data_IF_678252265641
#
_entry.id   IF_678252265641
#
_cell.length_a   1.000
_cell.length_b   1.000
_cell.length_c   1.000
_cell.angle_alpha   90.00
_cell.angle_beta   90.00
_cell.angle_gamma   90.00
#
_symmetry.space_group_name_H-M   'P 1'
#
loop_
_entity.id
_entity.type
_entity.pdbx_description
1 polymer ?
#
# COMPACT_ATOMS: atom_id res chain seq x y z
N UNK A 1 13.03 14.75 -12.85
CA UNK A 1 13.08 13.67 -11.80
C UNK A 1 14.14 13.95 -11.21
N UNK A 2 13.90 13.51 -9.82
CA UNK A 2 15.28 13.30 -8.64
C UNK A 2 14.86 11.99 -7.94
N UNK A 3 15.93 10.98 -7.41
CA UNK A 3 16.05 10.07 -6.80
C UNK A 3 16.63 10.07 -5.44
N UNK A 4 16.42 9.69 -4.74
CA UNK A 4 16.83 9.58 -3.28
C UNK A 4 16.57 8.44 -2.95
N UNK A 5 17.77 7.57 -2.07
CA UNK A 5 17.94 6.29 -1.38
C UNK A 5 17.51 6.44 0.37
N UNK A 6 16.58 6.25 0.86
CA UNK A 6 15.89 6.38 1.84
C UNK A 6 16.48 5.69 2.93
N UNK A 7 16.49 4.08 2.91
CA UNK A 7 16.78 3.24 3.98
C UNK A 7 17.56 2.14 2.19
N UNK A 8 18.66 2.05 3.34
CA UNK A 8 19.63 1.00 2.67
C UNK A 8 19.76 -0.31 2.83
N UNK A 9 19.20 -1.45 2.37
CA UNK A 9 19.90 -2.77 3.15
C UNK A 9 20.89 -3.30 3.74
N UNK A 10 20.92 -3.70 4.75
CA UNK A 10 22.36 -4.51 5.09
C UNK A 10 22.54 -3.45 6.54
N UNK A 11 22.20 -2.13 6.86
CA UNK A 11 21.91 -1.49 8.00
C UNK A 11 21.70 -0.79 8.80
N UNK A 12 22.23 -0.12 9.89
CA UNK A 12 21.29 0.00 11.86
C UNK A 12 20.97 -1.31 11.73
N UNK A 13 21.40 -2.93 11.81
CA UNK A 13 21.16 -4.20 12.44
C UNK A 13 19.85 -4.74 11.83
N UNK A 14 19.19 -3.82 10.46
CA UNK A 14 18.59 -4.54 9.93
C UNK A 14 19.13 -4.93 8.15
N UNK A 15 18.17 -6.33 7.82
CA UNK A 15 18.67 -7.20 6.66
C UNK A 15 18.42 -6.55 5.40
N UNK A 16 17.09 -5.77 5.47
CA UNK A 16 16.41 -4.81 4.40
C UNK A 16 15.06 -4.17 4.81
N UNK A 17 14.26 -3.63 3.95
CA UNK A 17 13.51 -2.79 4.15
C UNK A 17 12.75 -2.88 3.19
N UNK A 18 11.28 -2.92 3.41
CA UNK A 18 10.38 -3.36 2.55
C UNK A 18 9.21 -2.45 2.91
N UNK A 19 7.96 -2.72 1.89
CA UNK A 19 6.92 -2.32 2.00
C UNK A 19 6.52 -0.57 2.47
N UNK A 20 6.94 0.14 1.78
CA UNK A 20 6.72 1.54 1.80
C UNK A 20 5.91 1.78 1.62
N UNK A 21 5.83 3.25 2.68
CA UNK A 21 4.22 4.29 2.81
C UNK A 21 5.06 5.06 2.40
N UNK A 22 4.34 6.21 2.15
CA UNK A 22 4.16 7.74 1.83
C UNK A 22 3.20 8.47 1.85
N UNK A 23 2.93 9.33 2.89
CA UNK A 23 2.34 10.50 2.78
C UNK A 23 2.92 11.84 2.77
N UNK A 24 2.08 12.76 2.43
CA UNK A 24 2.02 14.47 2.36
C UNK A 24 1.10 15.12 3.10
N UNK A 25 1.27 15.37 4.36
CA UNK A 25 0.10 15.94 5.73
C UNK A 25 -0.15 17.46 5.21
N UNK A 26 -1.32 17.84 5.27
CA UNK A 26 -1.80 19.31 4.83
C UNK A 26 -0.52 20.39 5.12
N UNK A 27 0.12 20.08 6.18
CA UNK A 27 1.04 21.63 6.56
C UNK A 27 2.39 20.97 5.45
N UNK A 28 2.60 20.40 4.50
CA UNK A 28 3.12 19.91 3.52
C UNK A 28 4.75 18.69 4.61
N UNK A 29 4.49 18.31 5.06
CA UNK A 29 5.81 17.35 5.89
C UNK A 29 5.19 16.12 5.18
N UNK A 30 6.20 15.78 4.83
CA UNK A 30 6.39 14.45 4.20
C UNK A 30 6.65 12.84 4.80
N UNK A 31 6.26 12.28 5.25
CA UNK A 31 6.18 10.88 6.09
C UNK A 31 6.40 9.62 5.24
N UNK A 32 7.54 9.16 5.18
CA UNK A 32 8.25 7.89 4.43
C UNK A 32 8.27 6.71 5.69
N UNK A 33 7.89 5.62 5.17
CA UNK A 33 7.43 4.79 6.25
C UNK A 33 7.51 3.30 5.31
N UNK A 34 8.74 2.63 6.17
CA UNK A 34 8.71 1.22 6.14
C UNK A 34 8.74 0.34 6.91
N UNK A 35 8.97 -1.17 7.21
CA UNK A 35 8.86 -2.13 7.81
C UNK A 35 10.58 -2.73 7.55
N UNK A 36 11.45 -2.34 8.04
CA UNK A 36 12.74 -3.06 9.09
C UNK A 36 12.72 -4.47 9.27
N UNK A 37 13.31 -5.17 8.54
CA UNK A 37 13.05 -6.70 8.43
C UNK A 37 14.82 -7.17 8.87
N UNK A 38 14.52 -7.92 9.74
CA UNK A 38 15.36 -8.65 10.88
C UNK A 38 15.62 -9.95 9.81
N UNK A 39 16.48 -10.95 10.50
CA UNK A 39 16.40 -12.06 10.10
C UNK A 39 17.02 -12.50 8.71
N UNK A 40 16.20 -13.36 7.57
CA UNK A 40 16.44 -13.29 6.60
C UNK A 40 15.59 -12.29 5.71
N UNK A 41 14.82 -11.16 5.92
CA UNK A 41 13.67 -10.13 5.23
C UNK A 41 12.31 -10.97 5.02
N UNK A 42 12.27 -12.33 5.61
CA UNK A 42 10.42 -12.51 5.36
C UNK A 42 9.19 -12.06 6.41
N UNK A 43 8.60 -12.09 5.87
CA UNK A 43 6.93 -11.57 6.46
C UNK A 43 7.04 -12.12 7.96
N UNK A 44 7.11 -13.38 8.36
CA UNK A 44 7.02 -13.97 9.68
C UNK A 44 8.50 -13.76 10.10
N UNK A 45 9.42 -12.71 9.96
CA UNK A 45 10.72 -12.15 10.91
C UNK A 45 10.47 -11.09 11.63
N UNK A 46 11.17 -10.58 12.82
CA UNK A 46 10.99 -9.73 13.24
C UNK A 46 11.25 -8.20 12.31
N UNK A 47 9.87 -7.40 12.45
CA UNK A 47 9.83 -6.33 11.61
C UNK A 47 9.33 -5.12 12.52
N UNK A 48 10.30 -4.43 12.22
CA UNK A 48 9.92 -3.11 13.23
C UNK A 48 9.33 -1.86 12.12
N UNK A 49 8.56 -0.88 12.35
CA UNK A 49 8.26 0.31 11.32
C UNK A 49 9.25 1.13 11.49
N UNK A 50 9.42 1.96 10.65
CA UNK A 50 10.19 3.07 10.41
C UNK A 50 9.99 3.87 9.89
N UNK A 51 10.51 5.43 10.70
CA UNK A 51 9.52 6.39 9.48
C UNK A 51 10.53 7.59 9.74
N UNK A 52 10.77 8.50 8.30
CA UNK A 52 11.79 9.20 8.14
C UNK A 52 10.55 10.44 7.72
N UNK A 53 11.37 11.98 8.61
CA UNK A 53 10.09 13.02 7.67
C UNK A 53 11.18 13.88 7.06
N UNK A 54 10.52 14.09 6.21
CA UNK A 54 10.83 15.48 5.34
C UNK A 54 10.54 16.87 5.48
N UNK A 55 10.87 17.69 5.97
CA UNK A 55 9.86 19.45 6.36
C UNK A 55 10.19 20.12 4.79
N UNK A 56 11.16 19.70 3.94
CA UNK A 56 10.90 20.72 3.00
C UNK A 56 10.64 20.01 1.53
N UNK A 57 10.13 19.50 1.27
CA UNK A 57 8.86 18.73 -0.02
C UNK A 57 9.67 17.63 -0.41
N UNK A 58 10.53 17.04 0.62
CA UNK A 58 11.19 15.56 -0.18
C UNK A 58 12.55 15.55 -0.50
N UNK A 59 12.93 16.82 -0.31
CA UNK A 59 14.41 17.17 -0.86
C UNK A 59 15.65 16.87 0.22
N UNK A 60 15.41 16.96 1.48
CA UNK A 60 16.18 16.18 2.57
C UNK A 60 15.32 15.51 3.88
N UNK A 61 16.23 14.66 4.13
CA UNK A 61 15.58 13.73 5.36
C UNK A 61 16.04 13.88 6.69
N UNK A 62 15.12 13.58 7.93
CA UNK A 62 15.29 13.32 8.79
C UNK A 62 16.19 11.87 9.17
N UNK A 63 16.96 11.86 10.05
CA UNK A 63 17.06 10.30 10.44
C UNK A 63 15.87 9.36 10.84
N UNK A 64 16.03 8.03 10.47
CA UNK A 64 14.78 7.32 11.15
C UNK A 64 14.54 7.47 12.05
N UNK A 65 13.11 7.12 12.50
CA UNK A 65 12.78 7.09 13.38
C UNK A 65 11.58 5.63 13.71
N UNK A 66 11.87 4.73 15.15
CA UNK A 66 11.43 3.78 15.13
C UNK A 66 10.20 3.89 15.73
N UNK A 67 8.97 3.84 15.32
CA UNK A 67 7.74 4.07 15.22
C UNK A 67 6.82 2.94 16.31
N UNK A 68 7.19 1.37 15.75
CA UNK A 68 6.78 0.58 16.05
C UNK A 68 7.88 -0.95 16.14
N UNK A 69 8.17 -1.44 17.44
CA UNK A 69 9.06 -2.49 17.60
C UNK A 69 8.50 -3.90 17.84
N UNK A 70 8.81 -4.56 16.88
CA UNK A 70 8.31 -6.13 16.72
C UNK A 70 8.18 -6.65 17.74
N UNK A 71 8.59 -6.46 18.79
CA UNK A 71 8.84 -7.14 20.29
C UNK A 71 8.03 -6.67 21.66
N UNK A 72 7.24 -5.84 20.97
CA UNK A 72 6.24 -4.51 22.32
C UNK A 72 5.13 -5.55 22.22
N UNK A 73 4.75 -6.66 21.37
CA UNK A 73 3.60 -6.98 21.44
C UNK A 73 3.80 -8.81 21.89
N UNK A 74 4.95 -9.45 22.08
CA UNK A 74 4.94 -11.01 22.29
C UNK A 74 5.63 -11.27 20.69
N UNK A 75 6.15 -12.04 19.89
CA UNK A 75 6.66 -12.65 19.27
C UNK A 75 5.87 -12.42 17.55
N UNK A 76 6.41 -12.22 16.47
CA UNK A 76 5.88 -11.86 15.54
C UNK A 76 6.16 -10.48 14.92
N UNK A 77 5.95 -10.34 13.76
CA UNK A 77 6.02 -9.49 12.91
C UNK A 77 5.00 -8.08 13.04
N UNK A 78 5.83 -6.93 12.68
CA UNK A 78 5.06 -6.00 12.81
C UNK A 78 5.03 -4.78 11.43
N UNK A 79 3.45 -5.47 10.74
CA UNK A 79 3.61 -5.30 9.16
C UNK A 79 2.32 -4.54 8.61
N UNK A 80 2.48 -4.16 7.18
CA UNK A 80 1.63 -3.52 6.70
C UNK A 80 1.02 -2.43 7.30
N UNK A 81 1.92 -1.48 7.56
CA UNK A 81 1.33 0.08 8.14
C UNK A 81 0.90 0.51 7.17
N UNK A 82 -0.07 1.25 6.85
CA UNK A 82 -1.01 2.46 6.57
C UNK A 82 -1.23 3.24 7.23
N UNK A 83 -0.55 4.80 6.09
CA UNK A 83 -0.85 5.93 6.64
C UNK A 83 -2.05 6.74 5.86
N UNK A 84 -2.21 7.88 6.74
CA UNK A 84 -3.20 8.86 5.77
C UNK A 84 -3.19 9.72 6.74
N UNK A 85 -3.98 10.82 6.18
CA UNK A 85 -4.29 12.10 6.53
C UNK A 85 -5.78 12.66 6.74
N UNK A 86 -6.29 13.33 7.56
CA UNK A 86 -7.55 13.89 7.59
C UNK A 86 -7.62 15.40 7.04
N UNK A 87 -8.46 16.00 6.18
CA UNK A 87 -8.93 17.61 6.55
C UNK A 87 -8.44 18.14 7.64
N UNK A 88 -8.80 17.52 8.92
CA UNK A 88 -8.05 18.65 10.42
C UNK A 88 -6.57 17.98 10.43
N UNK A 89 -6.06 17.60 9.52
CA UNK A 89 -4.54 17.59 9.69
C UNK A 89 -3.60 16.50 10.72
N UNK A 90 -4.90 15.35 10.96
CA UNK A 90 -4.31 14.68 11.90
C UNK A 90 -3.56 12.86 10.64
N UNK A 91 -2.76 12.70 11.30
CA UNK A 91 -2.09 11.72 10.61
C UNK A 91 -2.78 10.60 11.57
N UNK A 92 -3.63 9.47 10.32
CA UNK A 92 -4.01 8.36 10.88
C UNK A 92 -3.00 7.30 10.64
N UNK A 93 -2.78 6.06 11.44
CA UNK A 93 -2.29 4.66 10.99
C UNK A 93 -2.89 3.82 11.75
N UNK A 94 -2.60 2.51 10.70
CA UNK A 94 -3.30 1.45 11.17
C UNK A 94 -2.50 0.37 10.67
N UNK A 95 -2.01 -0.81 11.89
CA UNK A 95 -0.86 -2.09 11.42
C UNK A 95 -1.28 -2.75 11.94
N UNK A 96 -0.75 -4.44 11.28
CA UNK A 96 -0.99 -5.51 12.34
C UNK A 96 0.22 -5.93 12.71
N UNK A 97 -0.23 -6.74 13.89
CA UNK A 97 0.97 -7.86 14.60
C UNK A 97 0.48 -9.00 14.47
N UNK A 98 1.65 -9.72 13.99
CA UNK A 98 1.82 -11.52 14.11
C UNK A 98 0.27 -11.75 12.65
N UNK A 99 -0.28 -11.14 11.73
CA UNK A 99 -1.22 -10.65 10.94
C UNK A 99 -2.79 -11.43 11.80
N UNK A 100 -2.67 -10.87 13.37
CA UNK A 100 -3.84 -11.57 13.61
C UNK A 100 -4.72 -10.13 14.83
N UNK A 101 -3.32 -9.55 15.06
CA UNK A 101 -3.79 -7.99 15.80
C UNK A 101 -3.41 -6.74 15.02
N UNK A 102 -4.62 -6.03 14.70
CA UNK A 102 -4.86 -4.30 14.19
C UNK A 102 -4.70 -3.78 15.00
N UNK A 103 -3.74 -2.67 15.10
CA UNK A 103 -3.65 -1.53 16.12
C UNK A 103 -3.75 -0.12 14.79
N UNK A 104 -4.27 0.45 15.85
CA UNK A 104 -4.69 2.08 15.40
C UNK A 104 -3.72 3.28 16.44
N UNK A 105 -3.10 3.99 15.41
CA UNK A 105 -2.42 5.32 16.16
C UNK A 105 -2.70 6.70 15.72
N UNK A 106 -2.65 7.92 16.11
CA UNK A 106 -2.66 8.79 15.52
C UNK A 106 -1.56 9.68 15.73
N UNK A 107 -1.34 11.22 14.94
CA UNK A 107 -0.65 11.81 15.23
C UNK A 107 -1.32 13.46 14.86
N UNK A 108 -0.98 14.06 15.58
CA UNK A 108 -1.85 15.66 15.84
C UNK A 108 -0.18 16.99 14.95
N UNK A 109 0.79 15.98 15.68
CA UNK A 109 1.95 16.82 15.13
C UNK A 109 3.21 16.68 13.81
N UNK A 110 2.26 16.04 12.80
CA UNK A 110 2.67 15.26 11.44
C UNK A 110 3.53 15.04 11.45
N UNK A 111 3.48 13.79 12.30
CA UNK A 111 4.16 12.42 12.51
C UNK A 111 5.15 12.66 13.62
N UNK A 112 5.50 13.65 14.01
CA UNK A 112 6.72 14.03 14.81
C UNK A 112 6.81 12.62 15.85
N UNK A 113 5.08 12.97 16.86
CA UNK A 113 4.72 11.50 17.70
C UNK A 113 3.85 11.32 17.55
N UNK A 114 3.34 10.29 18.25
CA UNK A 114 2.24 9.40 17.79
C UNK A 114 1.55 8.74 19.01
N UNK A 115 0.14 8.93 19.15
CA UNK A 115 -0.51 8.26 20.48
C UNK A 115 0.22 6.87 20.41
N UNK A 116 -0.18 6.07 22.11
CA UNK A 116 -0.15 4.97 22.20
C UNK A 116 -0.89 4.73 21.50
N UNK A 117 -0.35 3.65 20.78
CA UNK A 117 -1.48 2.08 19.58
C UNK A 117 -2.89 1.99 20.47
N UNK A 118 -3.91 1.72 19.80
CA UNK A 118 -5.10 1.30 20.84
C UNK A 118 -4.97 -0.15 19.93
N UNK A 119 -5.78 -0.99 20.14
CA UNK A 119 -6.06 -2.69 19.82
C UNK A 119 -7.58 -2.11 19.09
N UNK A 120 -7.56 -2.49 17.87
CA UNK A 120 -9.31 -2.88 17.00
C UNK A 120 -9.45 -4.12 16.37
N UNK A 121 -8.58 -5.11 16.89
CA UNK A 121 -9.28 -6.44 16.14
C UNK A 121 -10.18 -6.56 16.41
N UNK A 122 -11.09 -6.25 18.43
CA UNK A 122 -12.13 -6.76 18.29
C UNK A 122 -13.41 -6.44 17.60
N UNK A 123 -13.30 -5.24 16.46
CA UNK A 123 -14.28 -4.95 15.76
C UNK A 123 -14.35 -5.37 14.72
N UNK A 124 -12.99 -6.21 14.28
CA UNK A 124 -12.88 -6.70 13.01
C UNK A 124 -13.59 -8.13 12.86
N UNK A 125 -13.79 -8.56 14.35
CA UNK A 125 -14.30 -10.01 14.08
C UNK A 125 -15.45 -10.37 13.45
N UNK A 126 -16.21 -9.02 13.47
CA UNK A 126 -17.51 -9.22 12.20
C UNK A 126 -17.62 -9.97 11.28
N UNK A 127 -16.16 -10.07 10.62
CA UNK A 127 -16.16 -10.66 8.93
C UNK A 127 -16.10 -11.95 9.45
N UNK A 128 -15.57 -12.87 10.41
CA UNK A 128 -15.30 -14.23 10.80
C UNK A 128 -17.25 -14.60 10.74
N UNK A 129 -18.15 -13.96 10.39
CA UNK A 129 -19.35 -14.74 9.92
C UNK A 129 -19.67 -14.91 8.95
N UNK A 130 -18.26 -14.49 8.03
CA UNK A 130 -18.97 -14.37 6.80
C UNK A 130 -17.43 -15.40 5.90
N UNK A 131 -16.21 -14.86 6.65
CA UNK A 131 -14.91 -15.49 6.63
C UNK A 131 -13.79 -15.92 7.56
N UNK A 132 -13.98 -17.52 8.10
CA UNK A 132 -13.00 -17.61 9.13
C UNK A 132 -11.49 -17.58 9.47
N UNK A 133 -11.71 -15.94 9.05
CA UNK A 133 -10.30 -15.74 8.99
C UNK A 133 -9.31 -16.03 10.34
N UNK A 134 -7.98 -16.33 9.61
CA UNK A 134 -7.24 -16.49 10.99
C UNK A 134 -5.83 -15.00 10.53
N UNK A 135 -5.69 -14.87 9.58
CA UNK A 135 -4.89 -13.45 8.90
C UNK A 135 -5.92 -12.46 8.67
N UNK A 136 -5.21 -11.77 9.01
CA UNK A 136 -5.69 -9.92 8.39
C UNK A 136 -4.45 -9.05 8.31
N UNK A 137 -4.54 -8.64 7.62
CA UNK A 137 -3.76 -7.45 7.36
C UNK A 137 -4.56 -6.07 6.41
N UNK A 138 -3.98 -4.79 7.35
CA UNK A 138 -4.48 -3.71 6.52
C UNK A 138 -3.53 -2.91 5.61
N UNK A 139 -4.01 -2.39 4.35
CA UNK A 139 -3.59 -2.07 2.90
C UNK A 139 -2.46 -2.80 2.50
N UNK A 140 -1.06 -2.99 2.25
CA UNK A 140 -0.14 -1.52 3.01
C UNK A 140 -0.37 -0.34 1.73
N UNK A 141 0.14 0.59 2.32
CA UNK A 141 0.62 2.06 1.39
C UNK A 141 -0.45 2.93 2.59
N UNK A 142 -1.31 3.37 1.80
CA UNK A 142 -1.95 4.48 2.42
C UNK A 142 -3.69 3.75 2.57
N UNK A 143 -4.26 4.78 3.53
CA UNK A 143 -5.51 4.63 3.73
C UNK A 143 -6.46 6.18 3.13
N UNK A 144 -7.43 6.65 2.96
CA UNK A 144 -8.19 7.94 2.32
C UNK A 144 -9.05 8.19 3.60
N UNK A 145 -9.25 9.61 3.17
CA UNK A 145 -10.73 9.90 3.26
C UNK A 145 -11.92 10.72 2.39
N UNK A 146 -12.60 10.17 2.65
CA UNK A 146 -13.56 10.80 1.90
C UNK A 146 -14.00 12.45 1.87
N UNK A 147 -14.77 12.64 1.36
CA UNK A 147 -15.30 13.73 0.61
C UNK A 147 -16.57 14.82 2.44
N UNK A 148 -16.60 13.46 2.45
CA UNK A 148 -17.83 12.92 3.71
C UNK A 148 -17.50 12.92 5.01
N UNK A 149 -16.12 12.52 4.82
CA UNK A 149 -15.42 12.82 6.54
C UNK A 149 -14.94 10.84 6.83
N UNK A 150 -15.42 10.45 6.45
CA UNK A 150 -15.44 8.75 5.99
C UNK A 150 -14.11 8.59 6.25
N UNK A 151 -13.22 7.99 7.35
CA UNK A 151 -11.45 7.02 6.81
C UNK A 151 -12.02 6.03 6.37
N UNK A 152 -11.60 5.38 5.03
CA UNK A 152 -11.47 3.91 4.44
C UNK A 152 -9.69 3.75 4.36
N UNK A 153 -10.62 2.08 4.45
CA UNK A 153 -8.89 1.20 4.46
C UNK A 153 -9.32 -0.02 4.18
N UNK A 154 -8.43 -0.24 3.29
CA UNK A 154 -8.79 -1.97 2.30
C UNK A 154 -7.70 -2.68 3.22
N UNK A 155 -8.57 -3.44 3.86
CA UNK A 155 -7.72 -4.78 4.75
C UNK A 155 -7.67 -6.13 3.39
N UNK A 156 -6.90 -6.81 4.03
CA UNK A 156 -7.07 -8.41 3.39
C UNK A 156 -7.05 -9.48 4.36
N UNK A 157 -7.42 -10.63 4.59
CA UNK A 157 -7.66 -11.81 5.41
C UNK A 157 -7.77 -13.12 4.43
N UNK A 158 -6.64 -13.83 5.07
CA UNK A 158 -6.84 -15.45 4.94
C UNK A 158 -7.33 -16.06 6.10
N UNK A 159 -7.66 -17.28 5.85
CA UNK A 159 -8.32 -18.28 6.68
C UNK A 159 -7.15 -19.14 7.40
N UNK A 160 -5.74 -18.96 6.81
CA UNK A 160 -4.55 -19.23 7.38
C UNK A 160 -4.45 -20.55 7.10
N UNK A 161 -4.95 -21.56 6.10
CA UNK A 161 -4.74 -22.94 5.66
C UNK A 161 -3.66 -23.18 4.44
N UNK A 162 -3.00 -22.12 4.20
CA UNK A 162 -2.21 -21.97 3.16
C UNK A 162 -0.37 -22.47 3.95
N UNK A 163 0.63 -23.19 3.26
CA UNK A 163 1.58 -23.77 3.53
C UNK A 163 2.87 -23.27 3.05
N UNK A 164 2.56 -21.65 2.45
CA UNK A 164 4.24 -21.17 2.00
C UNK A 164 4.71 -20.56 2.47
N UNK A 165 4.80 -20.46 3.75
CA UNK A 165 5.92 -20.17 5.12
C UNK A 165 5.85 -20.99 5.87
N UNK A 166 5.60 -22.58 5.30
CA UNK A 166 6.41 -23.52 6.51
C UNK A 166 5.90 -23.67 7.83
N UNK A 167 6.54 -24.89 8.87
CA UNK A 167 5.39 -25.18 9.87
C UNK A 167 5.25 -24.42 10.48
N UNK A 168 4.03 -23.95 11.34
CA UNK A 168 3.75 -22.97 12.67
C UNK A 168 3.74 -21.64 12.24
N UNK A 169 3.97 -21.52 10.77
CA UNK A 169 3.53 -20.08 10.23
C UNK A 169 1.92 -20.16 9.79
N UNK A 170 1.15 -19.26 9.89
CA UNK A 170 -0.01 -19.45 8.90
C UNK A 170 0.19 -18.57 7.39
N UNK A 171 -0.60 -19.38 6.50
CA UNK A 171 -0.19 -19.04 5.22
C UNK A 171 -1.03 -17.82 5.05
N UNK A 172 -1.06 -17.13 3.94
CA UNK A 172 -1.76 -15.93 4.00
C UNK A 172 -2.67 -16.12 2.42
N UNK A 173 -2.69 -17.32 1.95
CA UNK A 173 -3.56 -18.02 1.46
C UNK A 173 -4.63 -18.86 1.71
N UNK A 174 -6.07 -19.44 0.81
CA UNK A 174 -6.85 -18.34 0.20
C UNK A 174 -6.57 -17.02 1.11
N UNK A 175 -7.18 -15.94 0.07
CA UNK A 175 -6.99 -14.81 0.58
C UNK A 175 -8.25 -14.20 0.10
N UNK A 176 -8.88 -12.74 1.01
CA UNK A 176 -10.06 -12.07 0.81
C UNK A 176 -9.70 -10.85 0.52
N UNK A 177 -10.73 -9.98 -0.27
CA UNK A 177 -10.55 -8.32 0.27
C UNK A 177 -11.34 -8.25 0.89
N UNK A 178 -11.80 -6.63 2.17
CA UNK A 178 -12.66 -5.83 2.55
C UNK A 178 -12.21 -4.71 2.53
N UNK A 179 -13.75 -3.56 3.24
CA UNK A 179 -12.82 -2.03 3.57
C UNK A 179 -13.21 -2.38 5.28
N UNK A 180 -12.12 -1.36 5.73
CA UNK A 180 -13.18 -1.43 7.40
C UNK A 180 -13.01 0.09 7.31
N UNK A 181 -13.67 0.94 8.07
CA UNK A 181 -14.25 2.56 7.50
C UNK A 181 -14.34 2.86 9.37
N UNK A 182 -14.29 4.15 9.71
CA UNK A 182 -14.44 5.10 10.43
C UNK A 182 -15.24 6.52 10.06
N UNK A 183 -16.42 6.83 10.87
CA UNK A 183 -16.89 7.56 10.73
C UNK A 183 -17.34 8.83 12.21
N UNK A 184 -16.17 8.58 12.73
CA UNK A 184 -15.69 9.28 14.15
C UNK A 184 -14.34 9.92 14.11
N UNK A 185 -13.90 9.96 12.79
CA UNK A 185 -11.93 10.39 13.18
C UNK A 185 -11.12 9.33 13.44
N UNK A 186 -11.52 8.34 13.22
CA UNK A 186 -10.68 6.84 14.00
C UNK A 186 -11.05 6.47 15.42
N UNK A 187 -11.68 6.83 16.02
CA UNK A 187 -12.16 6.95 17.18
C UNK A 187 -12.61 4.83 17.04
N UNK A 188 -13.69 4.84 16.39
CA UNK A 188 -14.23 3.85 16.27
C UNK A 188 -13.74 3.20 15.31
N UNK A 189 -13.62 1.72 14.38
CA UNK A 189 -13.72 1.58 13.21
C UNK A 189 -14.76 -0.05 13.22
N UNK A 190 -14.95 0.26 12.14
CA UNK A 190 -16.10 -0.68 11.58
C UNK A 190 -16.07 -1.79 10.29
N UNK A 191 -16.65 -2.94 10.44
CA UNK A 191 -16.12 -3.67 8.94
C UNK A 191 -16.98 -2.95 7.82
N UNK A 192 -16.52 -2.81 6.91
CA UNK A 192 -17.31 -2.94 5.34
C UNK A 192 -17.85 -3.88 4.97
N UNK A 193 -18.10 -4.19 3.56
CA UNK A 193 -18.16 -5.70 2.73
C UNK A 193 -17.03 -6.23 2.66
N UNK A 194 -17.06 -7.88 2.36
CA UNK A 194 -15.93 -8.57 1.84
C UNK A 194 -16.50 -8.42 0.54
N UNK A 195 -15.63 -8.03 -0.99
CA UNK A 195 -16.40 -7.84 -2.03
C UNK A 195 -15.07 -8.62 -3.10
N UNK A 196 -14.18 -9.01 -2.63
CA UNK A 196 -13.48 -9.44 -3.26
C UNK A 196 -12.90 -11.15 -2.92
N UNK A 197 -13.26 -12.10 -3.40
CA UNK A 197 -13.13 -13.00 -3.04
C UNK A 197 -12.38 -14.42 -3.81
N UNK A 198 -11.41 -15.27 -2.98
CA UNK A 198 -10.99 -16.48 -3.96
C UNK A 198 -12.19 -17.35 -4.40
N UNK A 199 -12.84 -17.52 -5.95
CA UNK A 199 -13.88 -18.00 -6.12
C UNK A 199 -13.58 -18.59 -7.07
N UNK A 200 -12.36 -18.92 -7.71
CA UNK A 200 -11.41 -19.87 -8.92
C UNK A 200 -11.46 -19.09 -10.73
N UNK A 201 -12.13 -17.61 -10.32
CA UNK A 201 -11.83 -16.73 -11.67
C UNK A 201 -10.70 -15.64 -11.12
N UNK A 202 -11.22 -15.51 -9.59
CA UNK A 202 -10.31 -14.55 -8.99
C UNK A 202 -9.55 -15.24 -7.97
N UNK A 203 -8.02 -14.98 -8.10
CA UNK A 203 -7.16 -16.23 -7.36
C UNK A 203 -6.41 -15.39 -5.92
N UNK A 204 -7.07 -15.24 -4.88
CA UNK A 204 -6.17 -14.67 -3.72
C UNK A 204 -5.79 -13.33 -4.01
N UNK A 205 -6.83 -12.47 -3.82
CA UNK A 205 -7.09 -10.95 -3.95
C UNK A 205 -6.44 -10.47 -2.89
N UNK A 206 -5.64 -9.77 -2.74
CA UNK A 206 -5.13 -9.29 -1.51
C UNK A 206 -4.43 -7.43 -1.36
N UNK A 207 -3.48 -6.66 -1.39
CA UNK A 207 -3.15 -5.25 -1.57
C UNK A 207 -3.67 -4.88 -2.08
N UNK A 208 -4.59 -3.98 -1.45
CA UNK A 208 -4.91 -2.96 -2.15
C UNK A 208 -5.30 -2.04 -1.68
N UNK A 209 -6.06 -0.85 -2.94
CA UNK A 209 -5.67 0.92 -2.97
C UNK A 209 -7.25 1.34 -3.02
N UNK A 210 -7.27 2.33 -2.40
CA UNK A 210 -8.69 3.24 -2.89
C UNK A 210 -8.31 4.49 -2.98
N UNK A 211 -9.50 5.15 -3.49
CA UNK A 211 -9.37 6.09 -4.10
C UNK A 211 -11.21 6.94 -4.30
N UNK A 212 -11.17 8.45 -4.00
CA UNK A 212 -12.69 8.64 -4.25
C UNK A 212 -12.89 9.68 -6.10
N UNK A 213 -13.77 9.12 -6.73
CA UNK A 213 -13.56 9.49 -7.67
C UNK A 213 -14.66 10.49 -7.96
N UNK A 214 -14.75 10.94 -8.70
CA UNK A 214 -14.94 12.53 -9.12
C UNK A 214 -16.77 12.90 -8.70
N UNK A 215 -17.47 11.90 -8.76
CA UNK A 215 -19.05 11.60 -8.48
C UNK A 215 -19.17 11.25 -7.02
N UNK A 216 -18.31 10.90 -6.33
CA UNK A 216 -17.92 10.10 -4.96
C UNK A 216 -18.02 9.22 -4.59
N UNK A 217 -18.31 8.16 -5.96
CA UNK A 217 -17.68 6.29 -5.79
C UNK A 217 -16.72 6.22 -5.38
N UNK A 218 -16.02 4.94 -4.40
CA UNK A 218 -15.16 4.71 -3.89
C UNK A 218 -14.40 3.48 -5.04
N UNK A 219 -13.82 3.81 -5.57
CA UNK A 219 -12.70 3.12 -6.46
C UNK A 219 -12.01 1.94 -5.70
N UNK A 220 -11.71 0.84 -5.68
CA UNK A 220 -10.86 -0.24 -5.13
C UNK A 220 -10.13 -0.56 -6.35
N UNK A 221 -8.19 -0.37 -6.14
CA UNK A 221 -7.47 -1.53 -7.00
C UNK A 221 -7.01 -2.73 -6.56
N UNK A 222 -7.46 -3.75 -6.82
CA UNK A 222 -6.78 -4.89 -5.95
C UNK A 222 -5.78 -5.84 -6.48
N UNK A 223 -4.78 -6.12 -6.00
CA UNK A 223 -3.88 -7.00 -6.35
C UNK A 223 -4.47 -8.41 -6.66
N UNK A 224 -3.96 -9.23 -7.58
CA UNK A 224 -4.35 -10.99 -7.29
C UNK A 224 -3.59 -11.51 -8.13
N UNK A 225 -3.24 -12.88 -7.80
CA UNK A 225 -2.89 -13.68 -8.21
C UNK A 225 -3.23 -14.69 -9.20
N UNK A 226 -4.29 -13.85 -10.14
CA UNK A 226 -5.09 -14.56 -11.31
C UNK A 226 -4.31 -14.67 -12.78
N UNK A 227 -4.67 -15.98 -13.39
CA UNK A 227 -3.70 -16.18 -14.38
C UNK A 227 -4.03 -15.12 -15.38
N UNK A 228 -5.15 -14.40 -15.51
CA UNK A 228 -5.18 -12.83 -16.34
C UNK A 228 -4.02 -11.86 -16.48
N UNK A 229 -3.19 -11.84 -15.06
CA UNK A 229 -2.29 -10.87 -14.66
C UNK A 229 -2.91 -9.56 -15.13
N UNK A 230 -3.66 -9.35 -14.42
CA UNK A 230 -4.43 -7.83 -14.82
C UNK A 230 -4.51 -7.41 -13.31
N UNK A 231 -4.49 -5.82 -12.63
CA UNK A 231 -5.36 -5.48 -11.50
C UNK A 231 -7.06 -5.79 -11.93
N UNK A 232 -7.94 -6.18 -10.51
CA UNK A 232 -8.98 -5.85 -10.41
C UNK A 232 -9.23 -4.36 -9.93
N UNK A 233 -10.59 -3.95 -10.49
CA UNK A 233 -11.14 -3.19 -9.78
C UNK A 233 -12.27 -3.26 -9.19
N UNK A 234 -12.99 -2.70 -8.41
CA UNK A 234 -14.25 -2.49 -7.98
C UNK A 234 -14.81 -1.15 -7.42
N UNK A 235 -16.06 -1.34 -7.01
CA UNK A 235 -15.98 0.28 -7.15
C UNK A 235 -17.77 0.43 -6.14
N UNK A 236 -17.44 0.92 -4.94
CA UNK A 236 -18.85 1.42 -4.10
C UNK A 236 -19.03 3.02 -4.09
N UNK A 237 -20.84 3.32 -3.68
CA UNK A 237 -20.83 4.33 -3.32
C UNK A 237 -20.23 4.82 -2.16
N UNK A 238 -20.45 4.15 -1.03
CA UNK A 238 -19.60 5.24 0.48
C UNK A 238 -18.11 4.46 0.75
N UNK A 239 -17.88 3.68 0.30
CA UNK A 239 -15.96 2.69 0.19
C UNK A 239 -16.73 1.88 1.65
N UNK A 240 -17.70 1.72 1.76
CA UNK A 240 -18.28 0.43 2.55
C UNK A 240 -19.36 -0.79 2.43
N UNK A 241 -19.93 -0.42 1.77
CA UNK A 241 -20.72 -1.76 1.16
C UNK A 241 -21.24 -1.24 -0.12
N UNK A 242 -22.08 -2.38 -0.77
CA UNK A 242 -22.69 -1.84 -1.79
C UNK A 242 -21.43 -2.29 -3.11
N UNK A 243 -20.29 -3.16 -3.26
CA UNK A 243 -19.16 -3.11 -4.40
C UNK A 243 -19.57 -3.37 -5.28
N UNK A 244 -19.19 -3.37 -6.76
CA UNK A 244 -19.86 -3.63 -7.83
C UNK A 244 -18.92 -5.41 -7.81
N UNK A 245 -19.18 -6.42 -8.55
CA UNK A 245 -18.30 -7.27 -8.74
C UNK A 245 -16.57 -6.85 -9.35
N UNK A 246 -15.96 -7.54 -8.71
CA UNK A 246 -15.02 -7.08 -9.49
C UNK A 246 -14.50 -7.52 -10.90
N UNK A 247 -13.87 -6.32 -11.60
CA UNK A 247 -13.43 -6.87 -13.06
C UNK A 247 -11.87 -6.54 -13.14
N UNK A 248 -11.12 -7.24 -14.10
CA UNK A 248 -9.64 -6.87 -14.53
C UNK A 248 -9.93 -6.05 -15.36
N UNK A 249 -9.19 -5.02 -15.07
CA UNK A 249 -8.51 -3.50 -16.08
C UNK A 249 -7.41 -3.90 -16.57
N UNK A 250 -7.72 -4.33 -18.35
CA UNK A 250 -6.82 -4.66 -19.38
C UNK A 250 -5.68 -3.53 -19.70
N UNK A 251 -5.85 -2.35 -18.81
CA UNK A 251 -4.39 -1.79 -19.17
C UNK A 251 -3.49 -1.94 -17.92
N UNK A 252 -4.14 -2.12 -16.95
CA UNK A 252 -3.06 -2.35 -16.11
C UNK A 252 -2.36 -3.84 -15.65
N UNK A 253 -1.23 -4.06 -15.75
CA UNK A 253 -0.42 -5.78 -15.71
C UNK A 253 -0.48 -5.85 -14.06
N UNK A 254 -0.28 -7.14 -13.62
CA UNK A 254 -0.51 -7.81 -12.40
C UNK A 254 0.79 -8.91 -12.61
N UNK A 255 2.08 -8.20 -11.95
CA UNK A 255 3.01 -8.90 -12.05
C UNK A 255 3.09 -9.69 -10.05
N UNK A 256 1.71 -9.85 -9.65
CA UNK A 256 1.88 -10.22 -7.93
C UNK A 256 2.47 -8.95 -7.82
N UNK A 257 1.96 -8.18 -7.35
CA UNK A 257 3.35 -7.15 -6.77
C UNK A 257 2.17 -5.36 -6.37
N UNK A 258 2.13 -5.56 -4.91
CA UNK A 258 1.64 -4.24 -4.76
C UNK A 258 1.64 -3.12 -5.96
N UNK A 259 0.77 -2.14 -6.23
CA UNK A 259 0.41 -0.97 -6.43
C UNK A 259 0.22 -0.33 -6.11
N UNK A 260 -0.01 1.09 -6.10
CA UNK A 260 -0.22 2.33 -5.48
C UNK A 260 -1.52 3.19 -6.59
N UNK A 261 -2.51 4.01 -6.01
CA UNK A 261 -3.30 4.70 -6.67
C UNK A 261 -3.81 5.79 -5.92
N UNK A 262 -3.45 6.83 -6.26
CA UNK A 262 -3.43 8.35 -5.62
C UNK A 262 -4.24 9.18 -6.62
N UNK A 263 -5.08 9.88 -5.67
CA UNK A 263 -6.31 10.92 -7.11
C UNK A 263 -5.26 12.55 -6.39
N UNK A 264 -4.83 13.18 -7.29
CA UNK A 264 -4.16 14.48 -7.07
C UNK A 264 -5.18 15.70 -7.08
N UNK A 265 -4.89 16.49 -5.56
CA UNK A 265 -5.14 17.37 -5.15
C UNK A 265 -5.70 18.20 -6.34
N UNK A 266 -5.04 19.09 -7.45
CA UNK A 266 -5.31 19.32 -8.51
C UNK A 266 -6.16 19.03 -9.74
N UNK A 267 -7.51 19.22 -9.93
CA UNK A 267 -8.29 18.67 -10.96
C UNK A 267 -7.26 19.09 -12.82
N UNK A 268 -7.48 18.43 -13.45
CA UNK A 268 -7.26 18.70 -14.87
C UNK A 268 -8.05 20.55 -15.08
N UNK A 269 -7.29 21.04 -17.10
CA UNK A 269 -8.02 22.43 -16.93
C UNK A 269 -9.49 22.10 -17.23
N UNK A 270 -9.94 20.72 -17.65
CA UNK A 270 -11.13 20.62 -17.72
C UNK A 270 -11.87 20.13 -16.54
N UNK A 271 -11.92 20.85 -14.70
CA UNK A 271 -12.46 20.63 -14.22
C UNK A 271 -12.37 19.08 -13.53
N UNK A 272 -11.54 18.01 -14.42
CA UNK A 272 -11.93 16.23 -13.68
C UNK A 272 -10.99 16.01 -12.97
N UNK A 273 -11.13 15.31 -12.09
CA UNK A 273 -9.61 15.30 -10.98
C UNK A 273 -8.90 13.76 -12.21
N UNK A 274 -7.50 13.82 -11.48
CA UNK A 274 -6.29 13.14 -11.68
C UNK A 274 -5.85 12.12 -11.04
N UNK A 275 -5.71 10.94 -12.09
CA UNK A 275 -5.49 9.55 -10.93
C UNK A 275 -4.26 9.47 -11.44
N UNK A 276 -3.33 9.11 -10.46
CA UNK A 276 -2.07 8.12 -10.86
C UNK A 276 -2.08 6.77 -10.16
N UNK A 277 -1.46 5.69 -10.82
CA UNK A 277 -0.97 4.25 -10.61
C UNK A 277 0.23 4.18 -11.12
N UNK A 278 0.67 3.68 -10.21
CA UNK A 278 2.28 3.25 -9.88
C UNK A 278 2.18 1.33 -9.62
N UNK A 279 2.89 0.74 -10.28
CA UNK A 279 3.59 -0.31 -10.06
C UNK A 279 4.47 -1.33 -11.20
N UNK A 280 4.86 -2.14 -10.76
CA UNK A 280 5.68 -3.03 -12.15
C UNK A 280 4.90 -3.30 -13.62
N UNK A 281 5.18 -2.87 -14.17
CA UNK A 281 4.56 -2.88 -15.37
C UNK A 281 5.49 -4.03 -16.31
N UNK A 282 5.30 -5.01 -15.46
CA UNK A 282 6.22 -6.62 -16.53
C UNK A 282 5.24 -7.43 -16.23
N UNK A 283 5.52 -8.59 -17.44
CA UNK A 283 5.18 -9.72 -17.33
C UNK A 283 6.22 -11.24 -17.84
N UNK A 284 7.56 -10.06 -17.59
CA UNK A 284 8.56 -11.49 -18.31
C UNK A 284 9.29 -12.15 -16.72
N UNK A 285 9.77 -13.00 -17.20
CA UNK A 285 10.56 -14.00 -16.05
C UNK A 285 12.26 -14.36 -16.60
N UNK A 286 12.87 -13.37 -16.40
CA UNK A 286 13.94 -13.36 -16.47
C UNK A 286 15.30 -13.55 -15.41
N UNK A 287 14.48 -13.01 -14.56
CA UNK A 287 15.64 -12.18 -12.96
C UNK A 287 15.27 -13.99 -12.17
N UNK A 288 14.01 -14.31 -12.32
CA UNK A 288 13.49 -15.13 -10.97
C UNK A 288 13.70 -16.53 -11.46
N UNK A 289 13.94 -17.50 -11.05
CA UNK A 289 14.38 -18.62 -11.74
C UNK A 289 13.46 -19.83 -11.64
N UNK A 290 12.98 -20.46 -12.47
CA UNK A 290 11.91 -21.57 -12.58
C UNK A 290 11.55 -22.10 -11.45
N UNK A 291 10.28 -21.99 -11.32
CA UNK A 291 9.73 -23.21 -10.33
C UNK A 291 9.56 -22.08 -8.60
N UNK A 292 9.51 -20.77 -8.77
CA UNK A 292 9.15 -20.09 -7.44
C UNK A 292 7.47 -19.48 -7.71
N UNK A 293 6.78 -19.28 -6.77
CA UNK A 293 5.90 -18.94 -7.05
C UNK A 293 5.17 -17.45 -6.78
N UNK A 294 6.84 -16.35 -7.33
CA UNK A 294 6.49 -15.41 -8.08
C UNK A 294 6.17 -15.47 -9.51
N UNK A 295 4.62 -15.20 -10.31
CA UNK A 295 4.46 -14.91 -11.49
C UNK A 295 5.35 -14.59 -12.29
N UNK A 296 5.93 -13.25 -11.92
CA UNK A 296 6.81 -12.45 -13.17
C UNK A 296 7.63 -11.43 -11.96
N UNK A 297 8.45 -11.32 -12.98
CA UNK A 297 9.99 -10.41 -12.22
C UNK A 297 9.37 -9.19 -12.33
N UNK A 298 9.76 -8.51 -11.05
CA UNK A 298 9.43 -7.04 -10.10
C UNK A 298 10.28 -6.22 -11.25
N UNK A 299 9.80 -5.35 -12.15
CA UNK A 299 10.47 -4.58 -13.06
C UNK A 299 9.72 -3.70 -13.67
N UNK A 300 10.49 -2.57 -14.18
CA UNK A 300 9.81 -1.09 -15.07
C UNK A 300 8.71 -0.95 -14.23
N UNK A 301 8.94 -0.16 -12.56
CA UNK A 301 8.25 0.18 -12.23
C UNK A 301 7.65 1.85 -13.17
N UNK A 302 6.54 1.79 -13.24
CA UNK A 302 5.75 2.45 -14.56
C UNK A 302 4.73 3.35 -13.32
N UNK A 303 4.71 4.59 -13.55
CA UNK A 303 3.33 5.35 -13.39
C UNK A 303 2.66 6.04 -14.47
N UNK A 304 1.50 5.45 -14.62
CA UNK A 304 0.39 5.69 -15.14
C UNK A 304 -0.48 7.08 -14.78
N UNK A 305 -1.33 7.73 -15.88
CA UNK A 305 -2.20 9.21 -15.37
C UNK A 305 -3.42 8.79 -16.80
N UNK A 306 -4.65 8.45 -15.32
CA UNK A 306 -5.99 8.91 -15.81
C UNK A 306 -6.86 9.99 -15.59
N UNK A 307 -7.68 10.46 -16.48
CA UNK A 307 -8.12 11.87 -16.17
C UNK A 307 -9.87 11.75 -16.15
N UNK A 308 -10.19 10.07 -16.24
CA UNK A 308 -11.82 10.12 -16.48
C UNK A 308 -11.96 8.83 -15.69
N UNK A 309 -11.92 9.18 -14.55
CA UNK A 309 -12.43 8.50 -13.06
C UNK A 309 -11.67 6.75 -12.90
N UNK A 310 -10.17 6.64 -13.60
CA UNK A 310 -9.26 5.38 -13.43
C UNK A 310 -10.17 4.51 -15.20
N UNK A 311 -10.53 4.79 -15.81
CA UNK A 311 -11.02 3.93 -16.77
C UNK A 311 -10.63 4.10 -18.12
N UNK A 312 -9.49 4.74 -18.14
CA UNK A 312 -8.45 5.03 -19.25
C UNK A 312 -7.16 5.05 -18.60
N UNK A 313 -5.94 4.53 -19.17
CA UNK A 313 -4.87 5.37 -18.83
C UNK A 313 -3.81 5.65 -19.82
N UNK A 314 -4.08 6.46 -20.85
CA UNK A 314 -3.24 6.96 -21.70
C UNK A 314 -2.07 7.79 -21.76
N UNK A 315 -1.41 7.61 -20.38
CA UNK A 315 -0.10 8.52 -20.38
C UNK A 315 0.90 7.17 -19.19
N UNK A 316 1.55 6.68 -19.80
CA UNK A 316 2.55 6.14 -19.18
C UNK A 316 3.78 6.06 -18.72
N UNK A 317 4.47 6.51 -18.05
CA UNK A 317 5.98 6.51 -17.93
C UNK A 317 7.11 5.15 -16.76
N UNK A 318 8.15 5.13 -17.42
CA UNK A 318 8.82 4.22 -16.73
C UNK A 318 9.71 5.34 -15.84
N UNK A 319 9.37 4.91 -14.75
CA UNK A 319 10.08 5.50 -13.26
C UNK A 319 11.56 4.94 -13.26
N UNK A 320 11.28 3.72 -12.78
CA UNK A 320 12.93 2.62 -12.36
C UNK A 320 12.61 1.23 -14.02
N UNK A 321 13.51 1.88 -13.93
CA UNK A 321 13.89 0.57 -15.58
C UNK A 321 14.05 -1.20 -14.58
N UNK A 322 14.81 -0.97 -14.04
CA UNK A 322 15.89 -2.15 -13.13
C UNK A 322 14.77 -2.96 -12.40
N UNK A 323 15.06 -3.66 -11.93
CA UNK A 323 14.47 -4.26 -10.29
C UNK A 323 14.23 -3.34 -9.63
N UNK A 324 12.13 -3.10 -9.02
CA UNK A 324 11.56 -2.55 -8.84
C UNK A 324 10.55 -3.60 -8.28
N UNK A 325 9.99 -3.04 -6.86
CA UNK A 325 8.65 -3.55 -6.20
C UNK A 325 7.96 -2.85 -5.96
N UNK A 326 7.55 -2.75 -4.34
CA UNK A 326 6.24 -2.43 -3.77
C UNK A 326 6.29 -0.85 -4.08
N UNK A 327 5.69 -0.67 -3.90
CA UNK A 327 5.44 1.18 -4.27
C UNK A 327 4.43 2.13 -3.55
N UNK A 328 4.42 2.87 -3.80
CA UNK A 328 3.23 4.20 -2.44
C UNK A 328 3.38 5.77 -3.33
N UNK A 329 2.42 6.64 -3.27
CA UNK A 329 2.58 7.77 -3.96
C UNK A 329 1.99 9.00 -2.99
N UNK A 330 2.41 9.80 -3.14
CA UNK A 330 2.14 11.13 -2.47
C UNK A 330 2.32 12.52 -3.38
N UNK A 331 1.37 13.47 -3.26
CA UNK A 331 1.42 14.57 -3.71
C UNK A 331 1.94 15.28 -2.58
N UNK A 332 2.91 16.24 -3.08
CA UNK A 332 3.11 17.22 -1.97
C UNK A 332 2.45 18.77 -2.00
N UNK A 333 2.82 20.32 -1.38
CA UNK A 333 2.01 21.32 -1.62
C UNK A 333 2.24 21.97 -2.85
N UNK A 334 3.55 22.05 -3.66
CA UNK A 334 3.78 22.38 -4.21
C UNK A 334 3.14 21.91 -6.07
N UNK A 335 2.49 20.82 -5.79
CA UNK A 335 2.25 20.13 -6.82
C UNK A 335 3.19 18.91 -7.38
N UNK A 336 4.58 18.72 -6.61
CA UNK A 336 5.57 17.93 -6.73
C UNK A 336 4.41 16.00 -6.42
N UNK A 337 5.11 15.35 -7.52
CA UNK A 337 4.64 14.04 -6.93
C UNK A 337 5.49 12.89 -6.39
N UNK A 338 5.61 12.79 -5.33
CA UNK A 338 6.55 11.57 -5.08
C UNK A 338 6.24 9.96 -4.94
N UNK A 339 6.80 9.20 -5.52
CA UNK A 339 7.08 7.91 -5.34
C UNK A 339 7.95 7.44 -4.27
N UNK A 340 7.65 6.48 -3.55
CA UNK A 340 8.26 5.88 -2.27
C UNK A 340 8.20 4.19 -3.09
N UNK A 341 9.45 3.81 -3.69
CA UNK A 341 9.25 2.06 -3.99
C UNK A 341 10.56 1.76 -3.09
N UNK A 342 10.54 -0.04 -3.63
CA UNK A 342 11.71 -0.77 -3.23
C UNK A 342 12.05 -0.81 -4.44
N UNK A 343 13.55 -0.48 -4.60
CA UNK A 343 14.95 -0.49 -5.60
C UNK A 343 15.43 -1.55 -5.39
N UNK A 344 16.02 -1.99 -6.78
CA UNK A 344 17.01 -3.44 -6.74
C UNK A 344 16.80 -3.82 -6.17
N UNK A 345 17.48 -5.23 -6.73
CA UNK A 345 17.84 -6.50 -5.71
C UNK A 345 19.24 -6.90 -5.69
N UNK A 346 19.04 -7.80 -4.37
CA UNK A 346 20.16 -8.54 -3.98
C UNK A 346 20.77 -9.68 -4.39
N UNK A 347 19.79 -10.53 -3.77
CA UNK A 347 19.95 -11.86 -3.79
C UNK A 347 18.41 -12.92 -4.55
N UNK A 348 17.42 -12.19 -4.39
CA UNK A 348 16.15 -12.29 -4.66
C UNK A 348 15.17 -10.90 -4.88
N UNK A 349 14.19 -11.41 -5.46
CA UNK A 349 13.28 -10.06 -6.13
C UNK A 349 12.54 -9.70 -4.38
N UNK A 350 12.64 -10.07 -3.43
CA UNK A 350 12.25 -9.69 -2.51
C UNK A 350 13.33 -9.10 -1.22
N UNK A 351 14.77 -9.29 -1.98
CA UNK A 351 15.96 -9.10 -1.10
C UNK A 351 16.16 -7.85 -1.85
N UNK A 352 15.43 -6.76 -1.40
CA UNK A 352 15.75 -4.85 -2.34
C UNK A 352 16.85 -4.46 -1.64
N UNK A 353 17.35 -3.99 -2.60
CA UNK A 353 19.39 -3.35 -1.92
C UNK A 353 18.46 -1.22 -1.41
N UNK A 354 17.41 -1.23 -1.92
CA UNK A 354 17.13 0.19 -1.09
C UNK A 354 15.47 0.10 -1.20
N UNK A 355 15.06 1.29 -0.10
CA UNK A 355 13.74 1.70 -0.79
C UNK A 355 14.18 3.40 -0.81
N UNK A 356 13.76 3.81 -2.28
CA UNK A 356 13.97 5.18 -2.57
C UNK A 356 12.77 5.62 -2.53
N UNK A 357 12.86 7.46 -2.80
CA UNK A 357 11.75 8.12 -3.26
C UNK A 357 12.20 8.70 -4.79
N UNK A 358 11.41 8.53 -5.93
CA UNK A 358 11.26 9.85 -6.72
C UNK A 358 10.91 10.73 -6.60
N UNK A 359 11.25 11.96 -6.90
CA UNK A 359 10.44 13.12 -6.92
C UNK A 359 10.41 13.69 -8.26
N UNK A 360 9.06 14.16 -8.83
CA UNK A 360 9.08 14.74 -10.48
C UNK A 360 7.71 15.50 -10.58
N UNK A 361 6.86 15.58 -11.44
CA UNK A 361 5.99 16.68 -11.78
C UNK A 361 5.10 15.80 -12.70
N UNK A 362 3.74 16.70 -13.25
CA UNK A 362 3.03 16.02 -14.24
C UNK A 362 3.36 16.25 -15.80
N UNK A 363 4.63 17.39 -15.62
CA UNK A 363 5.40 17.86 -17.04
C UNK A 363 6.09 16.87 -17.18
N UNK A 364 7.31 16.13 -16.15
CA UNK A 364 7.75 15.04 -16.57
C UNK A 364 6.97 13.98 -16.94
N UNK A 365 5.74 13.52 -16.28
CA UNK A 365 5.13 12.37 -16.18
C UNK A 365 4.45 12.29 -18.09
N UNK A 366 3.91 13.39 -18.23
CA UNK A 366 3.30 13.83 -19.83
C UNK A 366 4.27 14.14 -21.18
N UNK A 367 5.73 14.19 -20.53
CA UNK A 367 6.43 13.84 -22.08
C UNK A 367 7.58 12.89 -22.38
N UNK A 368 6.22 11.48 -21.75
CA UNK A 368 6.81 10.49 -22.08
C UNK A 368 7.18 9.93 -23.68
N UNK A 369 7.56 9.51 -24.08
CA UNK A 369 8.36 8.74 -25.74
C UNK A 369 7.30 9.33 -26.58
#
# INVERSE_FOLDING_TARGET
MQKTDLFMARTEGYWNYRVPGILCTANGVILATVEARTGAGGDWDGNDILLRRSLDGGISWQPPQRIVAHDTYGPGPVSNFVLFADADGTVHALYCHAYNRVFYLASGDGGASFSPPVEVTGALNAFRAEYPWRVIATGPGHGIQLRGGRLVVPVWMSDGSGTEFGAGKLGHRPSEVATIYSDDGGTTWQCGEIFAHSDGQIINPSETLAVELDDGRVLCNIRSESPQNRRLISVSPDGAGQWSKPLFDEALLEPVCMGSLLRLRQPNAEGRGVYLFANPDNLENELTPPGRNLAHDRKRLSVKMSVNDCTTWPISRVLEAGPSGYSDLAEAPDGSILCIYERGMLNRMTDTASVAVARFDRAWLSAGE
#
